data_IF_738880311814
#
_entry.id   IF_738880311814
#
_cell.length_a   1.000
_cell.length_b   1.000
_cell.length_c   1.000
_cell.angle_alpha   90.00
_cell.angle_beta   90.00
_cell.angle_gamma   90.00
#
_symmetry.space_group_name_H-M   'P 1'
#
loop_
_entity.id
_entity.type
_entity.pdbx_description
1 polymer ?
#
# COMPACT_ATOMS: atom_id res chain seq x y z
N UNK A 1 -17.08 15.58 7.59
CA UNK A 1 -16.71 15.87 6.67
C UNK A 1 -16.38 14.15 5.88
N UNK A 2 -17.03 13.27 5.83
CA UNK A 2 -16.10 12.03 6.27
C UNK A 2 -16.94 10.64 5.57
N UNK A 3 -17.98 10.14 5.42
CA UNK A 3 -18.44 9.08 5.05
C UNK A 3 -18.36 9.79 3.82
N UNK A 4 -18.80 10.59 3.00
CA UNK A 4 -19.27 10.91 1.45
C UNK A 4 -17.70 11.53 0.42
N UNK A 5 -17.08 11.73 1.06
CA UNK A 5 -15.51 12.03 0.89
C UNK A 5 -14.85 10.75 0.57
N UNK A 6 -14.74 9.70 1.72
CA UNK A 6 -13.95 8.20 1.62
C UNK A 6 -15.31 7.50 0.98
N UNK A 7 -16.18 7.55 0.14
CA UNK A 7 -17.03 6.37 -0.46
C UNK A 7 -16.84 7.15 -1.90
N UNK A 8 -17.30 8.51 -2.26
CA UNK A 8 -16.82 8.49 -3.86
C UNK A 8 -14.81 8.72 -3.96
N UNK A 9 -13.81 8.93 -2.85
CA UNK A 9 -12.95 8.64 -3.37
C UNK A 9 -12.64 7.45 -3.66
N UNK A 10 -13.18 6.11 -3.32
CA UNK A 10 -13.47 4.76 -3.56
C UNK A 10 -14.14 4.38 -4.94
N UNK A 11 -14.87 4.90 -5.47
CA UNK A 11 -15.72 4.95 -6.21
C UNK A 11 -15.01 5.51 -7.72
N UNK A 12 -14.67 6.99 -7.18
CA UNK A 12 -13.98 7.22 -8.61
C UNK A 12 -12.82 6.69 -8.96
N UNK A 13 -11.95 5.98 -7.82
CA UNK A 13 -11.05 5.07 -7.92
C UNK A 13 -11.16 4.27 -9.05
N UNK A 14 -12.80 3.44 -8.45
CA UNK A 14 -12.69 2.07 -9.20
C UNK A 14 -12.76 2.52 -10.80
N UNK A 15 -13.38 4.08 -11.16
CA UNK A 15 -13.54 4.11 -12.36
C UNK A 15 -12.43 4.64 -13.33
N UNK A 16 -11.49 5.17 -12.26
CA UNK A 16 -10.03 5.69 -12.71
C UNK A 16 -8.84 4.45 -12.73
N UNK A 17 -9.42 3.92 -12.37
CA UNK A 17 -8.13 2.26 -12.09
C UNK A 17 -7.75 2.28 -13.93
N UNK A 18 -6.37 2.56 -14.00
CA UNK A 18 -5.91 2.36 -15.33
C UNK A 18 -6.80 1.58 -16.36
N UNK A 19 -6.62 0.56 -16.25
CA UNK A 19 -7.47 -0.86 -16.78
C UNK A 19 -9.03 -0.72 -16.94
N UNK A 20 -9.75 -0.16 -16.05
CA UNK A 20 -10.92 0.17 -16.17
C UNK A 20 -11.18 1.00 -16.76
N UNK A 21 -10.46 2.46 -16.68
CA UNK A 21 -10.63 2.92 -17.51
C UNK A 21 -10.43 2.94 -19.13
N UNK A 22 -9.50 2.49 -19.17
CA UNK A 22 -8.92 2.13 -20.90
C UNK A 22 -10.07 1.24 -21.39
N UNK A 23 -10.53 0.25 -20.59
CA UNK A 23 -12.28 -0.77 -21.04
C UNK A 23 -13.04 0.77 -21.24
N UNK A 24 -13.36 1.52 -20.39
CA UNK A 24 -14.55 2.23 -20.52
C UNK A 24 -14.15 3.26 -21.78
N UNK A 25 -13.20 3.77 -22.20
CA UNK A 25 -12.56 4.55 -23.43
C UNK A 25 -13.09 3.85 -24.42
N UNK A 26 -12.46 2.72 -24.64
CA UNK A 26 -12.31 1.41 -25.53
C UNK A 26 -14.14 0.94 -25.90
N UNK A 27 -15.02 0.84 -24.79
CA UNK A 27 -16.43 0.69 -24.98
C UNK A 27 -17.02 1.75 -25.40
N UNK A 28 -16.70 2.87 -25.23
CA UNK A 28 -17.11 4.55 -25.70
C UNK A 28 -17.14 4.84 -26.84
N UNK A 29 -15.48 4.34 -27.45
CA UNK A 29 -15.57 4.14 -29.13
C UNK A 29 -16.31 3.38 -29.61
N UNK A 30 -16.52 2.23 -29.28
CA UNK A 30 -17.69 0.78 -29.75
C UNK A 30 -18.67 1.21 -30.14
N UNK A 31 -19.51 2.00 -28.59
CA UNK A 31 -20.75 2.83 -28.86
C UNK A 31 -20.98 3.90 -29.87
N UNK A 32 -19.80 4.91 -30.21
CA UNK A 32 -19.87 5.69 -31.23
C UNK A 32 -19.13 4.99 -32.25
N UNK A 33 -18.75 4.03 -32.89
CA UNK A 33 -18.62 3.34 -34.24
C UNK A 33 -20.37 2.76 -34.14
N UNK A 34 -21.07 2.19 -33.67
CA UNK A 34 -22.50 1.43 -33.53
C UNK A 34 -23.35 2.95 -34.02
N UNK A 35 -23.25 3.47 -33.40
CA UNK A 35 -23.81 4.92 -33.95
C UNK A 35 -23.26 5.40 -35.28
N UNK A 36 -22.79 4.72 -35.64
CA UNK A 36 -22.03 5.10 -37.13
C UNK A 36 -21.10 6.88 -37.38
N UNK A 37 -20.51 6.77 -35.77
CA UNK A 37 -19.53 8.25 -35.77
C UNK A 37 -17.93 6.92 -36.74
N UNK A 38 -17.04 7.74 -37.61
CA UNK A 38 -16.34 7.62 -38.01
C UNK A 38 -14.76 7.42 -36.77
N UNK A 39 -15.09 8.50 -35.82
CA UNK A 39 -14.19 8.57 -35.17
C UNK A 39 -14.52 7.34 -33.85
N UNK A 40 -14.95 6.77 -33.64
CA UNK A 40 -15.36 5.66 -32.84
C UNK A 40 -13.84 5.07 -32.83
N UNK A 41 -12.97 4.79 -33.55
CA UNK A 41 -11.99 3.85 -33.62
C UNK A 41 -10.94 4.28 -33.13
N UNK A 42 -11.00 5.52 -32.46
CA UNK A 42 -9.82 6.22 -32.37
C UNK A 42 -9.70 5.53 -30.72
N UNK A 43 -11.18 5.92 -29.98
CA UNK A 43 -11.22 5.35 -28.40
C UNK A 43 -10.59 3.54 -28.41
N UNK A 44 -11.59 2.84 -29.46
CA UNK A 44 -11.36 1.71 -29.44
C UNK A 44 -9.48 1.25 -29.50
N UNK A 45 -8.68 1.89 -29.86
CA UNK A 45 -7.29 1.90 -30.75
C UNK A 45 -6.46 2.37 -29.32
N UNK A 46 -7.19 3.75 -28.22
CA UNK A 46 -6.78 3.98 -27.18
C UNK A 46 -6.64 2.77 -26.55
N UNK A 47 -7.84 2.54 -26.13
CA UNK A 47 -7.87 1.29 -24.80
C UNK A 47 -7.40 0.16 -25.10
N UNK A 48 -7.36 -0.62 -26.07
CA UNK A 48 -6.39 -1.88 -26.39
C UNK A 48 -5.28 -1.54 -26.46
N UNK A 49 -4.77 -0.48 -27.39
CA UNK A 49 -3.27 0.31 -27.15
C UNK A 49 -2.41 0.51 -25.65
N UNK A 50 -2.91 0.54 -24.50
CA UNK A 50 -3.03 0.89 -23.45
C UNK A 50 -2.58 -0.95 -22.92
N UNK A 51 -3.07 -1.91 -23.76
CA UNK A 51 -3.14 -3.57 -22.52
C UNK A 51 -1.89 -3.63 -23.39
N UNK A 52 -1.47 -3.43 -25.17
CA UNK A 52 -0.61 -4.23 -25.65
C UNK A 52 0.60 -3.39 -25.30
N UNK A 53 0.71 -1.98 -24.67
CA UNK A 53 1.87 -1.21 -24.36
C UNK A 53 2.23 -1.67 -22.76
N UNK A 54 1.34 -2.69 -22.15
CA UNK A 54 1.34 -2.78 -21.02
C UNK A 54 2.20 -4.23 -20.86
N UNK A 55 1.69 -5.15 -22.46
CA UNK A 55 2.16 -6.45 -22.60
C UNK A 55 3.79 -6.37 -23.16
N UNK A 56 4.08 -5.09 -23.81
CA UNK A 56 5.32 -5.09 -24.68
C UNK A 56 6.15 -4.52 -23.81
N UNK A 57 5.85 -3.05 -23.07
CA UNK A 57 6.79 -2.00 -22.34
C UNK A 57 6.65 -2.42 -21.30
N UNK A 58 7.78 -2.33 -19.97
CA UNK A 58 7.59 -2.40 -18.42
C UNK A 58 7.01 -1.39 -17.99
N UNK A 59 5.63 -0.60 -18.28
CA UNK A 59 5.38 0.25 -18.07
C UNK A 59 5.15 0.37 -16.18
N UNK A 60 4.84 -0.88 -15.74
CA UNK A 60 5.01 -1.06 -14.25
C UNK A 60 6.06 -1.18 -13.60
N UNK A 61 7.14 -1.35 -14.31
CA UNK A 61 8.50 -0.99 -13.65
C UNK A 61 8.84 0.73 -13.89
N UNK A 62 8.71 1.36 -14.69
CA UNK A 62 8.90 2.90 -15.00
C UNK A 62 7.54 3.47 -14.10
N UNK A 63 7.10 2.83 -13.46
CA UNK A 63 5.93 3.49 -12.17
C UNK A 63 6.66 3.15 -10.84
N UNK A 64 6.74 1.69 -10.70
CA UNK A 64 7.12 1.41 -9.72
C UNK A 64 8.44 1.79 -8.95
N UNK A 65 9.63 1.41 -9.86
CA UNK A 65 11.20 1.27 -9.22
C UNK A 65 11.28 3.11 -8.72
N UNK A 66 10.64 3.82 -9.27
CA UNK A 66 11.43 5.34 -8.98
C UNK A 66 10.69 5.29 -7.13
N UNK A 67 8.99 4.57 -6.66
CA UNK A 67 8.63 4.50 -5.60
C UNK A 67 9.88 3.69 -4.34
N UNK A 68 10.07 2.56 -5.23
CA UNK A 68 10.92 1.69 -4.21
C UNK A 68 11.98 1.89 -4.14
N UNK A 69 13.01 2.33 -4.93
CA UNK A 69 13.97 3.11 -4.46
C UNK A 69 14.31 4.12 -3.78
N UNK A 70 12.89 4.89 -3.34
CA UNK A 70 13.48 6.13 -2.66
C UNK A 70 14.00 6.17 -1.77
N UNK A 71 13.56 5.07 -0.75
CA UNK A 71 13.48 4.39 0.26
C UNK A 71 14.32 3.37 0.57
N UNK A 72 15.24 3.15 0.72
CA UNK A 72 16.50 1.64 0.27
C UNK A 72 16.22 1.44 1.77
N UNK A 73 16.35 0.24 2.32
CA UNK A 73 16.57 -0.88 3.21
C UNK A 73 17.64 -0.54 3.96
N UNK A 74 17.89 -0.13 5.16
CA UNK A 74 18.96 0.38 5.93
C UNK A 74 20.00 -0.63 5.67
N UNK A 75 21.29 -0.26 5.30
CA UNK A 75 22.36 -1.41 4.96
C UNK A 75 22.59 -1.96 6.28
N UNK A 76 22.99 -1.34 7.15
CA UNK A 76 22.93 -1.57 8.71
C UNK A 76 21.72 -1.81 9.49
N UNK A 77 21.22 -2.36 9.85
CA UNK A 77 20.33 -2.58 10.52
C UNK A 77 20.98 -1.45 12.25
N UNK A 78 19.60 -0.85 12.42
CA UNK A 78 19.78 -0.23 13.78
C UNK A 78 20.21 -0.81 14.88
N UNK A 79 21.19 -0.95 15.99
CA UNK A 79 21.80 -1.51 17.00
C UNK A 79 20.73 -1.81 17.90
N UNK A 80 19.81 -0.59 18.31
CA UNK A 80 19.09 -0.55 19.13
C UNK A 80 17.19 -0.17 18.35
N UNK A 81 16.25 -1.31 18.66
CA UNK A 81 15.13 -0.61 17.96
C UNK A 81 14.01 -0.89 19.11
N UNK A 82 13.56 0.29 19.62
CA UNK A 82 12.85 0.38 20.69
C UNK A 82 10.76 -0.21 19.94
N UNK A 83 10.52 0.36 19.04
CA UNK A 83 9.65 -0.30 18.75
C UNK A 83 9.22 -0.16 17.18
N UNK A 84 8.51 -0.88 16.60
CA UNK A 84 7.93 -1.54 15.01
C UNK A 84 6.91 -1.26 14.58
N UNK A 85 6.70 -0.29 13.96
CA UNK A 85 5.16 -0.09 12.99
C UNK A 85 4.99 -0.85 12.40
N UNK A 86 3.83 -1.68 12.31
CA UNK A 86 3.22 -1.95 10.71
C UNK A 86 2.56 -1.90 10.17
N UNK A 87 2.01 -0.96 9.10
CA UNK A 87 0.73 -0.65 8.18
C UNK A 87 0.20 -1.59 7.19
N UNK A 88 -1.26 -2.04 7.95
CA UNK A 88 -1.97 -2.69 7.13
C UNK A 88 -2.22 -2.70 5.76
N UNK A 89 -3.04 -3.86 5.15
CA UNK A 89 -3.00 -3.79 3.44
C UNK A 89 -2.54 -4.94 3.12
N UNK A 90 -2.34 -5.84 4.17
CA UNK A 90 -1.33 -7.45 3.73
C UNK A 90 -2.38 -8.18 4.03
N UNK A 91 -3.52 -8.24 4.25
CA UNK A 91 -4.30 -9.18 4.88
C UNK A 91 -5.36 -9.29 4.05
N UNK A 92 -6.14 -10.49 4.30
CA UNK A 92 -7.67 -10.80 2.69
C UNK A 92 -8.38 -11.12 4.29
N UNK A 93 -9.54 -10.09 4.73
CA UNK A 93 -10.33 -10.48 6.22
C UNK A 93 -11.26 -11.03 5.93
N UNK A 94 -12.18 -11.08 4.34
CA UNK A 94 -13.27 -12.03 4.29
C UNK A 94 -13.02 -13.44 4.07
N UNK A 95 -11.82 -13.77 3.64
CA UNK A 95 -10.99 -14.85 3.33
C UNK A 95 -10.72 -15.58 4.56
N UNK A 96 -9.99 -14.55 5.66
CA UNK A 96 -9.56 -15.49 6.73
C UNK A 96 -11.01 -15.51 7.47
N UNK A 97 -12.13 -14.70 7.57
CA UNK A 97 -13.20 -15.26 8.40
C UNK A 97 -14.32 -16.06 7.77
N UNK A 98 -13.96 -16.33 6.51
CA UNK A 98 -14.57 -17.46 5.83
C UNK A 98 -14.02 -19.10 5.71
N UNK A 99 -12.64 -18.79 6.38
CA UNK A 99 -12.25 -20.23 5.64
C UNK A 99 -11.43 -20.35 7.31
N UNK A 100 -11.25 -19.65 8.26
CA UNK A 100 -10.84 -19.31 9.61
C UNK A 100 -9.38 -19.85 10.07
N UNK A 101 -8.63 -19.24 8.99
CA UNK A 101 -6.86 -19.25 8.85
C UNK A 101 -6.79 -17.73 8.44
N UNK A 102 -5.43 -17.15 8.98
CA UNK A 102 -5.23 -15.73 8.28
C UNK A 102 -4.77 -15.94 7.23
N UNK A 103 -5.60 -15.11 6.05
CA UNK A 103 -4.75 -15.02 4.77
C UNK A 103 -4.31 -13.76 4.16
N UNK A 104 -3.34 -14.12 3.48
CA UNK A 104 -2.71 -12.70 3.19
C UNK A 104 -2.44 -12.70 1.54
N UNK A 105 -2.27 -11.14 1.21
CA UNK A 105 -1.84 -11.28 0.00
C UNK A 105 -0.85 -11.14 -0.60
N UNK A 106 -0.55 -10.33 -1.69
CA UNK A 106 0.91 -10.03 -2.27
C UNK A 106 1.97 -9.33 -1.59
N UNK A 107 1.17 -8.76 -0.42
CA UNK A 107 2.11 -7.82 0.58
C UNK A 107 2.31 -8.60 2.22
N UNK A 108 2.18 -9.78 1.86
CA UNK A 108 2.39 -11.07 3.20
C UNK A 108 4.07 -10.64 3.51
N UNK A 109 5.18 -9.90 3.40
CA UNK A 109 6.35 -9.93 3.95
C UNK A 109 5.89 -8.48 4.72
N UNK A 110 4.86 -7.78 4.74
CA UNK A 110 4.36 -6.96 5.98
C UNK A 110 4.12 -7.42 7.49
N UNK A 111 3.70 -9.07 6.79
CA UNK A 111 3.19 -9.66 8.15
C UNK A 111 4.45 -10.55 9.04
N UNK A 112 5.46 -11.19 8.00
CA UNK A 112 6.27 -11.87 8.37
C UNK A 112 7.58 -11.07 8.55
N UNK A 113 8.28 -10.03 8.02
CA UNK A 113 9.06 -9.33 8.05
C UNK A 113 9.53 -8.81 10.21
N UNK A 114 7.91 -8.30 10.64
CA UNK A 114 7.83 -7.91 12.19
C UNK A 114 7.99 -9.19 12.83
N UNK A 115 8.13 -10.20 12.36
CA UNK A 115 8.03 -11.52 13.35
C UNK A 115 9.84 -11.80 13.28
N UNK A 116 10.74 -11.41 12.07
CA UNK A 116 11.84 -11.42 12.09
C UNK A 116 12.50 -10.64 12.72
N UNK A 117 12.18 -9.18 13.05
CA UNK A 117 12.50 -8.02 13.39
C UNK A 117 12.15 -8.25 15.24
N UNK A 118 11.09 -8.74 15.31
CA UNK A 118 10.82 -8.78 16.92
C UNK A 118 11.50 -10.28 17.77
N UNK A 119 12.42 -11.27 16.69
CA UNK A 119 13.18 -12.46 17.30
C UNK A 119 14.38 -11.15 17.55
N UNK A 120 14.65 -10.49 16.30
CA UNK A 120 16.05 -9.79 16.48
C UNK A 120 15.92 -8.59 17.15
N UNK A 121 15.27 -7.69 17.50
CA UNK A 121 15.03 -6.72 19.26
C UNK A 121 14.22 -7.21 19.84
N UNK A 122 14.88 -8.00 21.19
CA UNK A 122 13.36 -8.32 21.77
C UNK A 122 12.59 -7.71 22.77
N UNK A 123 13.31 -6.36 22.81
CA UNK A 123 13.06 -5.58 24.36
C UNK A 123 12.01 -4.53 23.03
N UNK A 124 11.91 -4.33 21.79
CA UNK A 124 10.96 -3.67 20.69
C UNK A 124 9.43 -3.86 20.82
N UNK A 125 9.27 -2.99 20.92
CA UNK A 125 7.64 -2.96 20.69
C UNK A 125 6.85 -3.11 19.20
N UNK A 126 6.12 -3.74 19.02
CA UNK A 126 5.12 -4.19 17.82
C UNK A 126 3.45 -3.31 17.60
N UNK A 127 3.29 -2.23 17.11
CA UNK A 127 2.14 -2.12 16.59
C UNK A 127 1.93 -1.99 15.16
N UNK A 128 0.74 -2.64 15.47
CA UNK A 128 0.09 -2.65 14.17
C UNK A 128 -1.01 -1.72 13.98
N UNK A 129 -0.87 -1.07 12.69
CA UNK A 129 -2.00 0.26 12.34
C UNK A 129 -2.85 -0.46 10.93
N UNK A 130 -4.07 -0.67 11.27
CA UNK A 130 -4.88 -1.05 10.24
C UNK A 130 -6.05 -1.32 10.42
N UNK A 131 -7.16 -0.56 10.10
CA UNK A 131 -8.46 -0.59 10.42
C UNK A 131 -9.36 -1.05 9.48
N UNK A 132 -10.48 -0.41 9.38
CA UNK A 132 -12.05 -1.07 9.03
C UNK A 132 -11.29 -0.18 7.39
N UNK A 133 -10.33 -0.27 6.47
CA UNK A 133 -10.20 -0.08 4.70
C UNK A 133 -11.15 0.00 3.67
N UNK A 134 -12.13 -1.09 4.21
CA UNK A 134 -13.41 -1.54 3.01
C UNK A 134 -14.50 -0.56 3.47
N UNK A 135 -15.56 -0.80 2.43
CA UNK A 135 -16.81 0.27 2.68
C UNK A 135 -17.59 -0.70 3.24
N UNK A 136 -18.09 -1.95 3.29
CA UNK A 136 -18.95 -3.18 3.67
C UNK A 136 -18.54 -4.20 4.68
N UNK A 137 -17.86 -3.96 5.84
CA UNK A 137 -17.41 -4.29 6.50
C UNK A 137 -17.93 -4.49 8.17
N UNK A 138 -18.27 -5.09 8.50
CA UNK A 138 -18.82 -5.84 9.77
C UNK A 138 -18.67 -6.95 10.64
N UNK A 139 -17.41 -7.79 9.90
CA UNK A 139 -16.34 -8.55 10.68
C UNK A 139 -15.61 -8.31 11.01
N UNK A 140 -14.04 -9.73 10.78
CA UNK A 140 -13.03 -9.06 11.18
C UNK A 140 -12.05 -8.22 10.94
N UNK A 141 -11.20 -7.41 11.69
CA UNK A 141 -10.63 -6.50 11.18
C UNK A 141 -9.40 -6.36 11.18
N UNK A 142 -8.73 -5.66 10.04
CA UNK A 142 -7.06 -6.39 9.40
C UNK A 142 -6.42 -6.82 10.87
N UNK A 143 -6.57 -5.82 12.03
CA UNK A 143 -5.42 -5.83 13.55
C UNK A 143 -6.36 -7.18 13.93
N UNK A 144 -7.29 -7.92 13.77
CA UNK A 144 -7.61 -8.90 14.42
C UNK A 144 -7.13 -10.38 14.02
N UNK A 145 -6.79 -10.24 12.12
CA UNK A 145 -6.08 -11.31 11.56
C UNK A 145 -4.56 -11.30 12.24
N UNK A 146 -4.24 -9.79 11.84
CA UNK A 146 -2.54 -9.96 12.62
C UNK A 146 -2.16 -10.09 13.47
N UNK A 147 -3.32 -10.00 14.93
CA UNK A 147 -3.24 -10.59 16.23
C UNK A 147 -3.11 -12.18 16.18
N UNK A 148 -3.96 -12.77 15.04
CA UNK A 148 -4.25 -14.22 15.33
C UNK A 148 -2.82 -14.71 14.71
N UNK A 149 -2.54 -13.50 13.73
CA UNK A 149 -1.26 -14.56 13.26
C UNK A 149 -0.12 -14.55 13.41
N UNK A 150 0.00 -13.56 14.29
CA UNK A 150 1.44 -13.36 14.81
C UNK A 150 1.40 -14.10 16.42
N UNK A 151 0.63 -14.18 17.07
CA UNK A 151 0.51 -14.74 18.11
C UNK A 151 0.63 -16.28 17.42
N UNK A 152 -0.17 -16.85 16.38
CA UNK A 152 0.27 -18.18 15.46
C UNK A 152 1.73 -18.32 15.77
N UNK A 153 2.53 -17.18 14.97
CA UNK A 153 3.81 -16.92 15.02
C UNK A 153 5.23 -17.15 16.12
N UNK A 154 4.04 -17.32 17.42
CA UNK A 154 4.87 -17.04 18.26
C UNK A 154 5.38 -15.48 19.08
N UNK A 155 5.06 -14.82 18.21
CA UNK A 155 5.01 -12.94 19.07
C UNK A 155 4.24 -13.21 20.28
N UNK A 156 4.91 -12.43 21.50
CA UNK A 156 3.78 -12.63 22.68
C UNK A 156 2.60 -11.18 22.71
N UNK A 157 1.99 -11.41 23.03
CA UNK A 157 0.61 -11.37 23.60
C UNK A 157 1.09 -9.62 23.81
N UNK A 158 1.84 -9.72 25.07
CA UNK A 158 2.25 -8.44 25.84
C UNK A 158 2.96 -7.48 25.04
N UNK A 159 3.25 -7.46 23.78
CA UNK A 159 4.36 -7.09 23.17
C UNK A 159 3.75 -6.68 22.05
N UNK A 160 2.64 -6.99 21.72
CA UNK A 160 1.59 -6.48 20.55
C UNK A 160 0.86 -5.55 21.04
N UNK A 161 0.49 -4.19 20.40
CA UNK A 161 -0.83 -2.97 20.30
C UNK A 161 -1.21 -3.07 18.89
N UNK A 162 -2.72 -2.91 18.62
CA UNK A 162 -3.19 -2.99 17.81
C UNK A 162 -4.13 -1.39 17.84
N UNK A 163 -3.89 -0.63 16.74
CA UNK A 163 -4.68 0.85 16.44
C UNK A 163 -5.51 -0.08 15.42
N UNK A 164 -7.34 0.38 15.72
CA UNK A 164 -8.22 -0.66 14.66
C UNK A 164 -9.10 0.79 14.09
N UNK A 165 -8.61 2.15 14.53
CA UNK A 165 -9.68 2.80 13.67
C UNK A 165 -9.47 3.54 12.59
N UNK A 166 -7.98 3.91 12.18
CA UNK A 166 -7.47 4.14 11.29
C UNK A 166 -8.20 3.95 10.00
N UNK A 167 -9.14 4.41 8.64
CA UNK A 167 -9.40 4.33 7.51
C UNK A 167 -8.64 4.63 6.69
N UNK A 168 -7.49 5.60 6.51
CA UNK A 168 -6.16 5.71 5.52
C UNK A 168 -5.33 5.93 6.08
N UNK A 169 -4.17 6.24 5.59
CA UNK A 169 -2.79 6.64 6.19
C UNK A 169 -1.97 7.67 7.12
N UNK A 170 -3.10 8.66 6.87
CA UNK A 170 -3.25 9.91 7.51
C UNK A 170 -3.73 9.38 8.83
N UNK A 171 -4.78 9.00 9.23
CA UNK A 171 -5.04 8.40 10.37
C UNK A 171 -4.25 7.17 10.96
N UNK A 172 -3.70 6.30 9.95
CA UNK A 172 -2.35 5.19 11.17
C UNK A 172 -1.48 6.19 11.62
N UNK A 173 -1.08 7.07 10.53
CA UNK A 173 0.11 8.25 11.28
C UNK A 173 -0.44 8.64 12.66
N UNK A 174 -1.47 9.22 12.84
CA UNK A 174 -1.88 10.04 13.63
C UNK A 174 -2.17 9.23 14.61
N UNK A 175 -3.32 8.09 14.76
CA UNK A 175 -3.74 7.41 15.70
C UNK A 175 -2.81 6.51 16.45
N UNK A 176 -1.90 6.12 15.49
CA UNK A 176 -1.04 4.89 15.75
C UNK A 176 0.17 6.07 16.58
N UNK A 177 0.29 6.99 16.61
CA UNK A 177 1.11 7.85 17.52
C UNK A 177 0.85 8.39 18.67
N UNK A 178 -0.62 8.93 18.63
CA UNK A 178 -1.33 9.13 19.68
C UNK A 178 -1.38 7.82 20.87
N UNK A 179 -1.15 6.50 20.18
CA UNK A 179 -1.11 5.23 21.08
C UNK A 179 0.32 4.53 21.09
N UNK A 180 1.35 4.58 20.38
CA UNK A 180 2.56 4.52 20.73
C UNK A 180 2.80 5.33 21.70
N UNK A 181 3.07 6.78 21.84
CA UNK A 181 3.57 7.71 22.03
C UNK A 181 5.11 7.45 22.32
N UNK A 182 5.86 7.32 21.38
CA UNK A 182 7.07 7.56 20.70
C UNK A 182 7.94 8.54 22.02
N UNK A 183 9.14 8.32 22.74
CA UNK A 183 9.63 8.75 23.19
C UNK A 183 10.65 9.61 22.26
N UNK A 184 11.57 10.96 23.02
CA UNK A 184 12.51 11.15 22.58
C UNK A 184 13.71 10.71 22.92
N UNK A 185 14.65 10.10 21.31
CA UNK A 185 15.82 9.36 21.57
C UNK A 185 15.41 7.33 21.21
N UNK A 186 13.73 7.19 21.09
CA UNK A 186 13.83 6.03 21.09
C UNK A 186 13.49 5.57 18.92
N UNK A 187 14.15 4.86 19.02
CA UNK A 187 14.59 3.97 17.38
C UNK A 187 13.03 3.39 17.05
N UNK A 188 12.24 3.90 15.83
CA UNK A 188 11.37 2.80 15.51
C UNK A 188 11.22 2.67 13.88
N UNK A 189 11.12 1.25 13.49
CA UNK A 189 11.23 1.37 12.36
C UNK A 189 9.34 1.03 11.90
N UNK A 190 9.34 1.68 10.27
CA UNK A 190 8.21 1.87 9.86
C UNK A 190 8.40 0.67 8.74
N UNK A 191 7.54 -0.56 8.93
CA UNK A 191 7.10 -1.61 8.09
C UNK A 191 6.24 -1.10 7.17
N UNK A 192 6.22 -0.79 6.17
CA UNK A 192 5.16 -1.17 5.13
C UNK A 192 5.96 -1.38 3.57
N UNK A 193 4.96 -1.63 2.67
CA UNK A 193 5.30 -2.09 1.03
C UNK A 193 6.44 -0.68 0.64
N UNK A 194 7.70 -0.92 -0.19
CA UNK A 194 8.57 -0.15 -0.73
C UNK A 194 7.86 0.74 -1.18
N UNK A 195 6.95 0.54 -2.32
CA UNK A 195 6.50 1.39 -2.82
C UNK A 195 5.54 2.25 -2.40
N UNK A 196 4.96 1.75 -1.23
CA UNK A 196 4.06 2.45 -0.25
C UNK A 196 5.11 3.70 0.78
N UNK A 197 6.05 3.25 0.69
CA UNK A 197 7.10 3.59 1.81
C UNK A 197 7.32 5.59 1.47
N UNK A 198 7.59 6.32 0.17
CA UNK A 198 6.87 7.14 0.21
C UNK A 198 6.44 8.41 0.76
N UNK A 199 4.85 7.63 0.55
CA UNK A 199 3.71 8.32 1.08
C UNK A 199 3.90 8.28 2.88
N UNK A 200 4.11 7.31 3.29
CA UNK A 200 3.94 6.71 4.52
C UNK A 200 4.85 7.66 5.10
N UNK A 201 6.25 7.58 5.06
CA UNK A 201 7.13 8.59 5.41
C UNK A 201 6.82 9.97 5.80
N UNK A 202 6.46 10.45 4.02
CA UNK A 202 5.58 11.60 4.42
C UNK A 202 4.61 12.04 5.60
N UNK A 203 3.85 11.03 5.32
CA UNK A 203 2.65 11.40 6.70
C UNK A 203 2.98 11.39 7.90
N UNK A 204 3.90 10.36 8.57
CA UNK A 204 4.43 10.21 9.19
C UNK A 204 5.54 11.19 10.15
N UNK A 205 6.14 11.91 9.55
CA UNK A 205 7.34 13.08 9.78
C UNK A 205 5.97 14.11 9.69
N UNK A 206 4.62 14.03 8.92
CA UNK A 206 3.33 15.53 9.15
C UNK A 206 3.24 15.18 10.52
N UNK A 207 3.05 14.14 10.69
CA UNK A 207 2.46 13.65 12.66
C UNK A 207 3.35 13.57 13.71
N UNK A 208 4.71 14.46 13.00
CA UNK A 208 5.62 14.81 13.95
C UNK A 208 6.47 13.21 14.58
N UNK A 209 6.79 12.25 13.77
CA UNK A 209 6.96 10.95 13.68
C UNK A 209 8.01 10.70 13.08
N UNK A 210 9.06 10.42 12.87
CA UNK A 210 10.47 10.06 12.19
C UNK A 210 10.92 9.03 12.13
N UNK A 211 10.31 8.05 11.73
CA UNK A 211 10.42 6.79 12.38
C UNK A 211 11.57 6.12 11.02
N UNK A 212 12.33 5.43 11.65
CA UNK A 212 13.51 4.74 10.03
C UNK A 212 12.70 3.95 9.15
N UNK A 213 12.61 4.40 7.67
CA UNK A 213 11.87 2.97 7.02
C UNK A 213 12.40 1.79 6.33
N UNK A 214 11.63 1.13 6.98
CA UNK A 214 11.83 -0.50 6.76
C UNK A 214 11.03 -1.10 5.75
N UNK A 215 12.08 -0.71 4.44
CA UNK A 215 10.41 -1.17 3.34
C UNK A 215 10.59 -2.75 2.78
N UNK A 216 9.61 -3.19 2.51
CA UNK A 216 9.72 -4.64 2.40
C UNK A 216 8.57 -4.71 1.13
N UNK A 217 8.56 -6.04 0.63
CA UNK A 217 7.33 -6.07 -0.16
C UNK A 217 7.73 -5.75 -1.95
N UNK A 218 8.93 -5.64 -2.25
CA UNK A 218 9.08 -5.02 -3.70
C UNK A 218 9.22 -5.60 -4.87
N UNK A 219 8.21 -5.00 -5.38
CA UNK A 219 7.86 -6.02 -6.94
C UNK A 219 8.81 -5.59 -7.94
N UNK A 220 9.93 -4.63 -8.30
CA UNK A 220 10.82 -4.25 -9.26
C UNK A 220 12.68 -4.32 -8.22
N UNK A 221 13.14 -4.87 -9.30
CA UNK A 221 14.73 -5.05 -8.47
C UNK A 221 15.60 -4.42 -9.88
N UNK A 222 16.58 -4.34 -9.54
CA UNK A 222 17.69 -4.16 -10.45
C UNK A 222 18.12 -5.47 -10.88
N UNK A 223 18.11 -5.47 -12.56
CA UNK A 223 18.76 -6.62 -12.77
C UNK A 223 17.81 -7.21 -13.00
N UNK A 224 16.84 -7.82 -12.72
CA UNK A 224 14.97 -8.49 -12.84
C UNK A 224 15.38 -8.38 -14.80
N UNK A 225 14.90 -9.43 -15.15
CA UNK A 225 14.84 -9.23 -16.47
C UNK A 225 13.27 -8.73 -16.94
N UNK A 226 13.03 -7.90 -17.83
CA UNK A 226 11.73 -6.72 -17.66
C UNK A 226 10.65 -8.03 -18.25
N UNK A 227 10.90 -9.05 -18.38
CA UNK A 227 10.30 -10.42 -18.86
C UNK A 227 9.58 -10.64 -17.37
N UNK A 228 10.25 -10.53 -16.20
CA UNK A 228 9.45 -11.38 -14.85
C UNK A 228 8.29 -10.48 -14.84
N UNK A 229 7.18 -11.08 -14.23
CA UNK A 229 6.10 -11.37 -14.61
C UNK A 229 5.56 -10.51 -15.82
N UNK A 230 5.51 -11.30 -16.99
CA UNK A 230 5.33 -10.99 -18.09
C UNK A 230 3.45 -11.38 -18.28
N UNK A 231 2.86 -11.72 -17.42
CA UNK A 231 1.49 -11.88 -17.51
C UNK A 231 0.74 -10.11 -17.21
N UNK A 232 0.23 -10.51 -18.42
CA UNK A 232 -0.92 -9.04 -18.47
C UNK A 232 -1.65 -9.20 -17.33
N UNK A 233 -2.12 -9.44 -16.38
CA UNK A 233 -3.07 -9.01 -15.30
C UNK A 233 -2.18 -8.98 -14.04
N UNK A 234 -0.72 -9.32 -14.22
CA UNK A 234 0.25 -8.86 -13.18
C UNK A 234 0.58 -7.76 -13.69
N UNK A 235 1.57 -7.30 -14.80
CA UNK A 235 1.65 -5.82 -14.90
C UNK A 235 0.55 -4.70 -14.95
N UNK A 236 -0.73 -5.19 -15.47
CA UNK A 236 -1.55 -4.39 -15.04
C UNK A 236 -1.92 -3.65 -13.63
N UNK A 237 -1.91 -4.72 -12.21
CA UNK A 237 -1.64 -5.08 -11.21
C UNK A 237 -0.77 -3.97 -10.46
N UNK A 238 -0.03 -4.45 -11.13
CA UNK A 238 1.72 -3.84 -10.25
C UNK A 238 1.34 -2.43 -10.86
N UNK A 239 1.08 -1.72 -12.57
CA UNK A 239 0.83 -0.38 -12.63
C UNK A 239 -0.22 0.15 -11.89
N UNK A 240 -1.16 -0.64 -12.03
CA UNK A 240 -2.34 0.08 -10.92
C UNK A 240 -1.96 0.34 -9.89
N UNK A 241 -1.06 -0.08 -8.85
CA UNK A 241 -0.91 -0.34 -7.40
C UNK A 241 0.31 1.12 -7.47
N UNK A 242 1.31 1.08 -8.46
CA UNK A 242 2.20 2.64 -8.82
C UNK A 242 1.57 3.30 -8.81
N UNK A 243 0.45 3.52 -9.78
CA UNK A 243 -0.05 4.96 -10.34
C UNK A 243 -0.82 5.03 -9.23
N UNK A 244 -1.87 4.53 -8.23
CA UNK A 244 -2.46 4.84 -6.79
C UNK A 244 -1.32 5.21 -6.12
N UNK A 245 0.09 4.90 -5.49
CA UNK A 245 0.66 5.79 -4.69
C UNK A 245 1.16 7.23 -5.45
N UNK A 246 1.38 7.03 -6.65
CA UNK A 246 1.62 8.31 -7.40
C UNK A 246 0.42 9.47 -6.96
N UNK A 247 -1.04 8.95 -7.50
CA UNK A 247 -2.28 9.52 -6.87
C UNK A 247 -1.75 10.06 -5.73
N UNK A 248 -2.23 9.18 -4.53
CA UNK A 248 -2.10 9.24 -3.44
C UNK A 248 -1.28 10.32 -2.94
N UNK A 249 0.17 10.44 -3.32
CA UNK A 249 0.97 11.33 -2.69
C UNK A 249 0.62 12.79 -3.43
N UNK A 250 0.34 12.93 -4.42
CA UNK A 250 -0.42 14.62 -4.94
C UNK A 250 -1.54 15.03 -3.86
N UNK A 251 -2.45 13.84 -4.15
CA UNK A 251 -3.61 14.15 -2.94
C UNK A 251 -3.63 14.53 -1.77
N UNK A 252 -2.53 13.88 -0.82
CA UNK A 252 -2.01 13.97 0.57
C UNK A 252 -1.41 15.26 0.03
N UNK A 253 -0.35 15.49 -0.80
CA UNK A 253 -0.02 17.12 -0.57
C UNK A 253 -0.98 18.23 -0.62
N UNK A 254 -1.83 17.84 -1.92
CA UNK A 254 -2.88 18.51 -1.68
C UNK A 254 -3.71 19.20 -0.47
N UNK A 255 -4.34 17.99 -0.14
CA UNK A 255 -4.41 17.90 1.61
C UNK A 255 -4.01 18.31 2.62
N UNK A 256 -2.48 18.71 2.97
CA UNK A 256 -1.63 19.15 3.83
C UNK A 256 -1.12 18.60 4.56
N UNK A 257 -1.41 16.52 3.95
CA UNK A 257 -1.06 15.27 4.43
C UNK A 257 0.61 15.22 5.14
N UNK A 258 0.91 16.01 4.45
CA UNK A 258 2.40 15.81 4.10
C UNK A 258 3.11 17.20 3.46
N UNK A 259 4.46 17.24 3.69
CA UNK A 259 5.30 18.34 3.74
C UNK A 259 5.77 18.11 2.15
N UNK A 260 5.95 17.11 1.88
CA UNK A 260 6.57 17.32 0.25
C UNK A 260 5.77 16.35 -0.53
N UNK A 261 5.73 16.54 -1.88
CA UNK A 261 4.96 15.63 -2.71
C UNK A 261 6.01 14.41 -2.97
N UNK A 262 6.86 14.42 -2.94
CA UNK A 262 7.74 13.36 -2.75
C UNK A 262 9.00 13.45 -2.02
N UNK A 263 8.84 12.46 -0.62
CA UNK A 263 9.54 13.25 0.53
C UNK A 263 11.19 11.93 0.60
N UNK A 264 12.00 12.80 0.96
CA UNK A 264 13.65 12.47 1.31
C UNK A 264 13.77 11.46 1.93
N UNK A 265 14.65 10.69 1.51
CA UNK A 265 15.17 9.81 2.67
C UNK A 265 15.54 10.18 3.80
#
# INVERSE_FOLDING_TARGET
MTDVLFVLSKLLWLALRPGTFALLVAFAGLVAVWRGRRWGGWPILAGLGFYFALLLLPLHIWVQMPLEDRFPRPAEAPARVDGIVVLGGAVEQDLTEARGIPALNGAAERMTEPVALMRRYPEARLVFTGGQGALLHGGLTEADVARQLWTDMGVPPERMTFETAARNTHENAVLTHALAKPRAGETWLLVTSASHMPRSVGVFRRAGWDAVPWPVNYRTGRGLNVWYNASLPARLGEFEWGTREWIGMVAYRLMGRTDAMFPAP
#
